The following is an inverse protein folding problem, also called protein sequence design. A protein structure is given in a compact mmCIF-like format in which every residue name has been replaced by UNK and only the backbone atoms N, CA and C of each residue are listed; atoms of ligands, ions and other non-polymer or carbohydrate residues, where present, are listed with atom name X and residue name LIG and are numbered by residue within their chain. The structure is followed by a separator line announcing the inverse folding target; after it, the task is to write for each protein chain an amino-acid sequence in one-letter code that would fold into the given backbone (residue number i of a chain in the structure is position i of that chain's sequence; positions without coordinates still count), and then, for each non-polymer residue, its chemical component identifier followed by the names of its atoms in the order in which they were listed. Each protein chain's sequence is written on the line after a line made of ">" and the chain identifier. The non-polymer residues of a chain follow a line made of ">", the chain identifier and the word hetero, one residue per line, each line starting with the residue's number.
data_IF_481765306481
#
_entry.id   IF_481765306481
#
_cell.length_a   1.000
_cell.length_b   1.000
_cell.length_c   1.000
_cell.angle_alpha   90.00
_cell.angle_beta   90.00
_cell.angle_gamma   90.00
#
_symmetry.space_group_name_H-M   'P 1'
#
loop_
_entity.id
_entity.type
_entity.pdbx_description
1 polymer ?
#
# COMPACT_ATOMS: atom_id res chain seq x y z
N UNK A 1 -8.51 8.78 -2.03
CA UNK A 1 -7.63 9.20 -3.38
C UNK A 1 -6.93 7.76 -4.32
N UNK A 2 -7.89 7.52 -4.49
CA UNK A 2 -7.64 6.35 -5.85
C UNK A 2 -6.68 6.98 -7.14
N UNK A 3 -6.11 8.48 -6.89
CA UNK A 3 -5.03 8.56 -8.12
C UNK A 3 -3.99 8.24 -8.24
N UNK A 4 -3.67 7.01 -7.07
CA UNK A 4 -2.03 6.74 -6.94
C UNK A 4 -2.13 5.09 -7.19
N UNK A 5 -3.45 4.14 -7.50
CA UNK A 5 -3.69 3.11 -7.94
C UNK A 5 -3.49 3.11 -9.74
N UNK A 6 -3.96 4.03 -10.10
CA UNK A 6 -4.52 3.81 -11.33
C UNK A 6 -2.84 4.55 -12.18
N UNK A 7 -1.94 5.19 -11.39
CA UNK A 7 -1.08 5.28 -12.23
C UNK A 7 0.05 4.39 -12.24
N UNK A 8 0.13 3.03 -11.14
CA UNK A 8 0.79 1.97 -10.25
C UNK A 8 0.44 0.95 -11.73
N UNK A 9 -0.67 0.69 -11.97
CA UNK A 9 -1.05 -0.28 -12.37
C UNK A 9 -0.75 0.01 -13.78
N UNK A 10 -1.12 1.07 -14.31
CA UNK A 10 -0.39 1.59 -15.95
C UNK A 10 1.12 1.40 -16.19
N UNK A 11 1.82 1.53 -14.76
CA UNK A 11 3.14 1.10 -15.16
C UNK A 11 4.29 0.39 -14.73
N UNK A 12 2.89 -0.80 -14.17
CA UNK A 12 3.11 -2.13 -14.51
C UNK A 12 2.91 -2.62 -15.38
N UNK A 13 1.91 -2.38 -16.29
CA UNK A 13 1.64 -2.73 -17.76
C UNK A 13 2.53 -2.34 -18.82
N UNK A 14 2.60 -1.25 -18.49
CA UNK A 14 3.68 -0.91 -19.78
C UNK A 14 5.49 -1.61 -19.32
N UNK A 15 5.68 -2.00 -18.56
CA UNK A 15 6.83 -2.72 -17.82
C UNK A 15 6.33 -3.62 -18.39
N UNK A 16 5.69 -4.88 -18.24
CA UNK A 16 5.21 -6.16 -18.89
C UNK A 16 4.96 -6.02 -20.43
N UNK A 17 4.60 -4.59 -21.18
CA UNK A 17 4.54 -4.90 -22.19
C UNK A 17 6.15 -4.85 -23.01
N UNK A 18 7.05 -3.62 -22.16
CA UNK A 18 8.24 -4.14 -22.19
C UNK A 18 9.23 -4.73 -22.33
N UNK A 19 9.07 -5.78 -21.51
CA UNK A 19 9.61 -6.98 -21.25
C UNK A 19 9.05 -8.08 -22.42
N UNK A 20 8.22 -8.00 -22.78
CA UNK A 20 7.71 -9.01 -23.73
C UNK A 20 8.38 -8.52 -25.19
N UNK A 21 8.47 -7.02 -25.23
CA UNK A 21 8.62 -6.93 -26.52
C UNK A 21 10.73 -7.27 -26.51
N UNK A 22 11.16 -6.77 -25.21
CA UNK A 22 12.84 -6.94 -25.19
C UNK A 22 12.84 -8.65 -25.83
N UNK A 23 12.16 -9.48 -24.76
CA UNK A 23 11.97 -11.22 -25.20
C UNK A 23 12.01 -11.83 -26.37
N UNK A 24 10.88 -10.84 -27.24
CA UNK A 24 10.61 -11.06 -28.55
C UNK A 24 11.90 -10.19 -29.65
N UNK A 25 12.38 -9.55 -29.31
CA UNK A 25 13.74 -8.58 -30.33
C UNK A 25 14.75 -9.30 -29.80
N UNK A 26 15.02 -10.21 -28.96
CA UNK A 26 15.99 -11.30 -28.23
C UNK A 26 16.13 -12.46 -29.35
N UNK A 27 14.85 -13.13 -29.80
CA UNK A 27 15.04 -14.19 -30.42
C UNK A 27 15.08 -13.62 -32.16
N UNK A 28 15.07 -12.27 -32.22
CA UNK A 28 15.00 -11.78 -33.69
C UNK A 28 16.80 -11.94 -33.78
N UNK A 29 17.30 -11.46 -32.95
CA UNK A 29 18.88 -11.26 -32.95
C UNK A 29 20.25 -12.51 -33.42
N UNK A 30 19.24 -13.54 -32.96
CA UNK A 30 20.00 -14.30 -33.27
C UNK A 30 20.30 -15.52 -34.30
N UNK A 31 21.01 -14.51 -35.18
CA UNK A 31 21.55 -13.82 -36.27
C UNK A 31 23.64 -14.00 -36.30
N UNK A 32 24.31 -14.99 -37.17
CA UNK A 32 25.25 -14.93 -37.14
C UNK A 32 26.52 -13.99 -36.19
N UNK A 33 26.70 -12.88 -36.74
CA UNK A 33 27.59 -12.09 -36.20
C UNK A 33 27.35 -10.86 -35.17
N UNK A 34 26.53 -11.20 -33.98
CA UNK A 34 26.63 -10.36 -33.17
C UNK A 34 25.74 -10.79 -31.85
N UNK A 35 26.62 -12.04 -31.52
CA UNK A 35 25.32 -12.89 -30.99
C UNK A 35 25.64 -13.00 -29.38
N UNK A 36 26.51 -12.91 -28.37
CA UNK A 36 26.68 -13.55 -27.28
C UNK A 36 26.76 -12.41 -26.03
N UNK A 37 27.21 -11.24 -26.08
CA UNK A 37 27.16 -10.08 -25.41
C UNK A 37 26.31 -9.60 -25.03
N UNK A 38 25.95 -9.37 -26.70
CA UNK A 38 23.75 -8.64 -26.66
C UNK A 38 22.98 -9.36 -26.16
N UNK A 39 23.28 -10.68 -26.37
CA UNK A 39 21.92 -11.54 -26.14
C UNK A 39 22.15 -11.91 -24.03
N UNK A 40 23.45 -11.61 -23.72
CA UNK A 40 23.62 -11.77 -21.95
C UNK A 40 23.55 -10.22 -21.51
N UNK A 41 23.27 -9.18 -22.26
CA UNK A 41 23.15 -8.41 -21.99
C UNK A 41 21.46 -7.72 -21.87
N UNK A 42 20.74 -8.77 -22.64
CA UNK A 42 19.67 -8.24 -23.04
C UNK A 42 18.59 -9.68 -21.89
N UNK A 43 19.20 -10.47 -21.31
CA UNK A 43 18.84 -11.25 -20.42
C UNK A 43 18.78 -10.36 -19.22
N UNK A 44 20.12 -9.99 -19.14
CA UNK A 44 20.89 -9.27 -17.56
C UNK A 44 19.61 -8.18 -17.30
N UNK A 45 19.29 -7.66 -18.99
CA UNK A 45 17.99 -6.14 -18.78
C UNK A 45 16.74 -6.64 -18.44
N UNK A 46 16.53 -7.57 -18.72
CA UNK A 46 15.14 -8.70 -18.31
C UNK A 46 15.23 -9.03 -17.14
N UNK A 47 16.15 -9.83 -16.38
CA UNK A 47 16.14 -9.83 -14.51
C UNK A 47 15.87 -8.67 -13.92
N UNK A 48 16.88 -7.77 -14.60
CA UNK A 48 16.51 -6.17 -13.78
C UNK A 48 15.20 -5.94 -13.49
N UNK A 49 14.48 -5.77 -14.96
CA UNK A 49 13.07 -5.27 -15.02
C UNK A 49 12.55 -6.48 -14.63
N UNK A 50 12.43 -7.69 -14.24
CA UNK A 50 11.25 -8.44 -13.48
C UNK A 50 11.57 -8.24 -12.01
N UNK A 51 12.58 -8.29 -11.24
CA UNK A 51 13.02 -7.50 -10.06
C UNK A 51 12.91 -6.30 -9.69
N UNK A 52 12.52 -4.98 -10.77
CA UNK A 52 12.17 -3.81 -10.44
C UNK A 52 10.17 -4.13 -10.37
N UNK A 53 9.62 -4.92 -10.75
CA UNK A 53 8.31 -5.27 -11.18
C UNK A 53 7.57 -5.68 -9.67
N UNK A 54 8.89 -7.09 -9.29
CA UNK A 54 8.15 -7.50 -8.46
C UNK A 54 8.49 -6.90 -6.83
N UNK A 55 9.33 -6.10 -6.77
CA UNK A 55 9.31 -5.18 -5.82
C UNK A 55 8.21 -4.07 -5.64
N UNK A 56 7.87 -3.63 -6.65
CA UNK A 56 7.07 -2.65 -6.78
C UNK A 56 5.81 -3.11 -6.61
N UNK A 57 5.23 -4.81 -7.04
CA UNK A 57 4.10 -5.04 -6.56
C UNK A 57 4.13 -5.50 -4.86
N UNK A 58 5.42 -6.02 -4.25
CA UNK A 58 5.26 -6.29 -2.94
C UNK A 58 4.93 -4.96 -2.26
N UNK A 59 5.67 -3.70 -2.97
CA UNK A 59 5.46 -2.29 -2.21
C UNK A 59 4.08 -1.92 -2.34
N UNK A 60 3.51 -2.34 -3.45
CA UNK A 60 1.73 -2.38 -4.00
C UNK A 60 1.15 -2.73 -2.64
N UNK A 61 1.16 -3.93 -2.53
CA UNK A 61 0.49 -4.73 -1.76
C UNK A 61 0.66 -4.18 -0.26
N UNK A 62 2.38 -3.77 0.42
CA UNK A 62 2.38 -3.18 1.50
C UNK A 62 1.41 -1.86 2.08
N UNK A 63 1.60 -0.90 0.77
CA UNK A 63 0.60 0.14 1.12
C UNK A 63 -0.70 -0.12 0.95
N UNK A 64 -1.41 -0.85 0.55
CA UNK A 64 -2.86 -1.45 0.80
C UNK A 64 -3.11 -2.21 2.02
N UNK A 65 -2.05 -3.02 2.63
CA UNK A 65 -1.94 -2.97 4.05
C UNK A 65 -2.46 -2.30 5.25
N UNK A 66 -1.43 -1.05 4.64
CA UNK A 66 -1.24 -0.01 5.71
C UNK A 66 -2.40 0.75 5.41
N UNK A 67 -2.79 1.24 4.45
CA UNK A 67 -4.60 1.71 4.74
C UNK A 67 -5.54 0.79 4.75
N UNK A 68 -5.67 -0.18 4.97
CA UNK A 68 -6.33 -1.11 5.88
C UNK A 68 -6.23 -0.96 7.11
N UNK A 69 -4.98 -0.96 7.43
CA UNK A 69 -4.72 -0.63 9.40
C UNK A 69 -5.44 0.58 9.84
N UNK A 70 -4.63 1.55 8.45
CA UNK A 70 -5.05 3.09 9.08
C UNK A 70 -6.41 3.27 9.54
N UNK A 71 -7.26 2.48 8.51
CA UNK A 71 -8.53 2.86 8.25
C UNK A 71 -9.16 2.19 9.57
N UNK A 72 -9.05 0.56 9.64
CA UNK A 72 -9.64 0.06 10.84
C UNK A 72 -9.06 0.74 12.02
N UNK A 73 -8.00 1.79 12.24
CA UNK A 73 -7.57 2.22 13.17
C UNK A 73 -8.64 4.06 13.56
N UNK A 74 -9.03 4.32 12.30
CA UNK A 74 -10.01 5.17 12.39
C UNK A 74 -11.07 4.89 13.23
N UNK A 75 -11.79 4.20 12.62
CA UNK A 75 -13.05 3.45 13.13
C UNK A 75 -12.77 3.41 14.68
N UNK A 76 -12.16 2.87 15.06
CA UNK A 76 -11.73 2.37 16.46
C UNK A 76 -11.28 3.32 17.11
N UNK A 77 -10.62 4.82 16.91
CA UNK A 77 -10.83 5.86 17.36
C UNK A 77 -11.75 6.80 17.35
N UNK A 78 -12.88 6.43 16.29
CA UNK A 78 -14.05 7.35 15.84
C UNK A 78 -14.96 6.83 17.18
N UNK A 79 -14.93 5.19 17.23
CA UNK A 79 -15.86 4.35 18.14
C UNK A 79 -15.76 4.69 19.67
N UNK A 80 -14.25 4.69 20.32
CA UNK A 80 -13.63 4.86 21.71
C UNK A 80 -13.79 6.30 22.03
N UNK A 81 -14.38 7.38 20.85
CA UNK A 81 -14.33 8.86 21.08
C UNK A 81 -15.48 9.04 21.66
N UNK A 82 -16.51 8.60 20.81
CA UNK A 82 -18.10 8.19 21.14
C UNK A 82 -18.59 7.85 22.90
N UNK A 83 -17.98 6.83 22.93
CA UNK A 83 -17.99 6.08 24.44
C UNK A 83 -17.62 6.95 25.20
N UNK A 84 -16.18 7.64 25.51
CA UNK A 84 -15.34 8.58 25.90
C UNK A 84 -16.85 10.09 26.35
N UNK A 85 -17.09 10.56 25.24
CA UNK A 85 -17.83 11.69 25.09
C UNK A 85 -19.30 11.11 25.52
N UNK A 86 -19.94 10.24 25.81
CA UNK A 86 -20.94 9.49 26.37
C UNK A 86 -20.81 9.30 27.97
N UNK A 87 -19.80 8.72 28.38
CA UNK A 87 -19.72 8.77 29.70
C UNK A 87 -19.01 9.68 30.60
N UNK A 88 -18.08 10.63 29.58
CA UNK A 88 -18.18 12.39 30.18
C UNK A 88 -19.29 12.87 30.03
N UNK A 89 -20.10 13.02 29.84
CA UNK A 89 -21.74 13.20 29.67
C UNK A 89 -22.77 12.83 31.13
N UNK A 90 -22.20 11.28 31.03
CA UNK A 90 -23.10 10.65 32.00
C UNK A 90 -22.49 11.19 33.63
N UNK A 91 -20.86 11.32 33.56
CA UNK A 91 -20.88 11.78 34.49
C UNK A 91 -20.55 13.20 35.21
N UNK A 92 -20.83 13.85 34.44
CA UNK A 92 -21.27 15.69 34.01
C UNK A 92 -22.56 15.58 34.74
N UNK A 93 -23.53 14.65 34.57
CA UNK A 93 -25.03 14.89 34.67
C UNK A 93 -25.00 14.18 36.29
N UNK A 94 -24.03 13.37 36.50
CA UNK A 94 -24.11 12.41 37.78
C UNK A 94 -23.51 13.84 38.85
N UNK A 95 -22.58 14.39 38.44
CA UNK A 95 -22.12 16.04 39.59
C UNK A 95 -23.16 16.67 39.80
N UNK A 96 -23.72 16.67 38.64
CA UNK A 96 -24.78 17.57 39.10
C UNK A 96 -25.91 17.54 39.64
N UNK A 97 -26.36 16.05 39.46
CA UNK A 97 -27.81 15.68 40.55
C UNK A 97 -27.50 14.73 41.33
N UNK A 98 -26.17 14.38 41.81
CA UNK A 98 -25.64 13.70 43.17
C UNK A 98 -25.35 14.76 43.97
N UNK A 99 -26.42 14.80 45.10
CA UNK A 99 -26.03 15.95 46.24
C UNK A 99 -24.60 15.27 46.90
N UNK A 100 -23.51 15.84 46.86
CA UNK A 100 -22.32 15.87 47.72
C UNK A 100 -22.61 15.92 48.78
N UNK A 101 -22.91 14.12 49.46
CA UNK A 101 -23.16 14.05 51.05
C UNK A 101 -21.99 14.82 51.91
N UNK A 102 -21.31 15.45 52.23
CA UNK A 102 -20.49 15.96 53.31
C UNK A 102 -20.81 14.97 54.06
N UNK A 103 -19.49 14.23 54.40
CA UNK A 103 -19.44 13.40 55.58
C UNK A 103 -19.01 14.29 56.62
N UNK A 104 -19.79 15.00 57.40
CA UNK A 104 -18.97 15.67 58.42
C UNK A 104 -18.47 14.66 59.06
N UNK A 105 -17.23 14.35 59.61
CA UNK A 105 -16.68 13.80 60.64
C UNK A 105 -16.51 15.03 61.90
#
# INVERSE_FOLDING_TARGET
>A
LPELTLPLQNVLSRMDAAEKRVAVETKKVDGPVGGADLREYQTQLLLKLRAIRDTMQNEGSSLEQLRKERDEARIERDALKKQVDKLNYRVQHLKQHVPVADVTL
#
